data_IF_192019271716
#
_entry.id   IF_192019271716
#
_cell.length_a   1.000
_cell.length_b   1.000
_cell.length_c   1.000
_cell.angle_alpha   90.00
_cell.angle_beta   90.00
_cell.angle_gamma   90.00
#
_symmetry.space_group_name_H-M   'P 1'
#
loop_
_entity.id
_entity.type
_entity.pdbx_description
1 polymer ?
#
# COMPACT_ATOMS: atom_id res chain seq x y z
N UNK A 1 40.58 -1.35 -12.78
CA UNK A 1 38.84 -0.67 -12.77
C UNK A 1 38.01 -1.36 -12.63
N UNK A 2 37.35 -1.32 -11.53
CA UNK A 2 35.85 -1.69 -11.09
C UNK A 2 34.88 -0.94 -11.81
N UNK A 3 34.35 -1.60 -13.31
CA UNK A 3 33.12 -0.53 -14.08
C UNK A 3 32.30 -0.59 -13.34
N UNK A 4 31.83 0.95 -12.83
CA UNK A 4 30.58 1.10 -11.97
C UNK A 4 29.00 0.06 -12.78
N UNK A 5 29.23 -0.30 -12.47
CA UNK A 5 27.24 -1.47 -13.15
C UNK A 5 26.33 -0.26 -12.87
N UNK A 6 25.81 -0.09 -13.54
CA UNK A 6 24.55 0.91 -13.82
C UNK A 6 24.03 0.04 -12.98
N UNK A 7 22.69 0.98 -12.22
CA UNK A 7 21.75 0.33 -11.48
C UNK A 7 20.26 -0.25 -12.27
N UNK A 8 20.12 -1.56 -12.57
CA UNK A 8 19.01 -2.12 -13.14
C UNK A 8 18.01 -0.65 -13.12
N UNK A 9 16.69 -0.96 -14.07
CA UNK A 9 15.84 0.16 -13.70
C UNK A 9 15.43 -0.28 -13.04
N UNK A 10 14.25 0.80 -12.50
CA UNK A 10 13.43 0.91 -11.91
C UNK A 10 12.36 0.19 -12.32
N UNK A 11 11.82 -1.09 -11.86
CA UNK A 11 10.43 -1.74 -12.40
C UNK A 11 8.85 -1.02 -12.96
N UNK A 12 8.70 -1.11 -14.27
CA UNK A 12 7.86 -0.35 -14.91
C UNK A 12 6.67 -0.35 -14.23
N UNK A 13 6.35 -1.48 -13.56
CA UNK A 13 5.56 -1.89 -12.45
C UNK A 13 5.14 -0.43 -10.99
N UNK A 14 6.32 -0.63 -10.17
CA UNK A 14 6.36 0.40 -9.85
C UNK A 14 6.65 1.74 -9.98
N UNK A 15 6.77 2.06 -11.14
CA UNK A 15 6.05 3.07 -11.85
C UNK A 15 5.21 3.79 -11.92
N UNK A 16 4.13 3.13 -11.92
CA UNK A 16 3.10 3.19 -12.38
C UNK A 16 2.63 4.13 -11.14
N UNK A 17 1.34 4.84 -10.90
CA UNK A 17 1.08 5.07 -9.71
C UNK A 17 -0.24 4.20 -9.26
N UNK A 18 -0.44 3.82 -8.10
CA UNK A 18 -1.78 3.24 -7.63
C UNK A 18 -2.94 3.89 -7.88
N UNK A 19 -4.37 3.28 -8.37
CA UNK A 19 -5.39 3.47 -8.71
C UNK A 19 -6.13 4.38 -7.26
N UNK A 20 -6.81 5.80 -7.54
CA UNK A 20 -7.19 6.18 -6.29
C UNK A 20 -8.88 5.37 -5.88
N UNK A 21 -8.75 5.05 -4.79
CA UNK A 21 -9.68 4.17 -4.25
C UNK A 21 -10.70 5.23 -3.38
N UNK A 22 -11.85 4.78 -3.47
CA UNK A 22 -12.98 5.56 -3.15
C UNK A 22 -13.83 4.19 -2.70
N UNK A 23 -14.85 3.86 -1.62
CA UNK A 23 -15.68 3.27 -0.62
C UNK A 23 -16.94 3.64 -1.07
N UNK A 24 -17.76 3.05 -1.85
CA UNK A 24 -19.09 3.46 -2.56
C UNK A 24 -20.05 2.71 -1.15
N UNK A 25 -20.32 2.07 -0.38
CA UNK A 25 -20.71 2.21 0.66
C UNK A 25 -19.54 1.73 2.19
N UNK A 26 -19.27 3.03 2.65
CA UNK A 26 -18.49 3.08 3.42
C UNK A 26 -18.62 2.09 4.87
N UNK A 27 -17.67 1.41 5.58
CA UNK A 27 -17.85 0.63 7.17
C UNK A 27 -18.54 1.94 7.64
N UNK A 28 -18.80 1.26 9.00
CA UNK A 28 -19.11 2.23 10.04
C UNK A 28 -17.86 2.47 10.13
N UNK A 29 -17.62 3.60 11.84
CA UNK A 29 -16.53 4.14 12.01
C UNK A 29 -15.72 2.36 12.73
N UNK A 30 -16.29 2.11 13.67
CA UNK A 30 -16.10 0.71 14.30
C UNK A 30 -15.20 -0.06 13.18
N UNK A 31 -16.01 -0.02 12.23
CA UNK A 31 -15.65 -1.66 11.17
C UNK A 31 -14.17 -0.83 10.36
N UNK A 32 -14.50 0.97 10.53
CA UNK A 32 -13.19 1.45 9.75
C UNK A 32 -11.91 1.63 10.70
N UNK A 33 -11.87 1.33 12.14
CA UNK A 33 -10.93 0.74 12.83
C UNK A 33 -10.59 -0.58 12.90
N UNK A 34 -11.12 -0.99 12.67
CA UNK A 34 -10.88 -2.46 12.92
C UNK A 34 -10.24 -3.09 11.65
N UNK A 35 -10.53 -2.60 10.47
CA UNK A 35 -10.24 -2.41 9.08
C UNK A 35 -9.05 -1.81 8.61
N UNK A 36 -8.70 -0.81 9.39
CA UNK A 36 -7.50 -0.20 9.47
C UNK A 36 -6.24 -0.94 9.89
N UNK A 37 -6.61 -1.21 11.17
CA UNK A 37 -5.60 -2.10 11.96
C UNK A 37 -5.17 -3.51 10.95
N UNK A 38 -6.22 -4.18 10.35
CA UNK A 38 -5.66 -5.05 9.64
C UNK A 38 -5.21 -5.27 8.45
N UNK A 39 -5.32 -3.55 7.73
CA UNK A 39 -4.49 -3.08 6.58
C UNK A 39 -2.97 -3.16 6.97
N UNK A 40 -3.13 -2.08 8.08
CA UNK A 40 -1.42 -2.05 8.52
C UNK A 40 -0.76 -3.14 8.81
N UNK A 41 -1.53 -4.14 9.47
CA UNK A 41 -0.84 -5.40 9.67
C UNK A 41 -0.29 -6.25 8.41
N UNK A 42 -1.18 -6.13 7.04
CA UNK A 42 -0.94 -6.61 6.08
C UNK A 42 0.19 -6.24 5.27
N UNK A 43 0.31 -4.69 5.51
CA UNK A 43 1.63 -3.76 5.25
C UNK A 43 2.52 -4.58 5.78
N UNK A 44 2.80 -4.39 7.27
CA UNK A 44 3.92 -5.17 8.09
C UNK A 44 4.51 -6.56 7.41
N UNK A 45 3.66 -7.60 7.19
CA UNK A 45 3.68 -8.54 6.88
C UNK A 45 4.38 -8.91 5.15
N UNK A 46 3.46 -7.81 4.37
CA UNK A 46 3.76 -7.80 3.00
C UNK A 46 5.25 -7.34 2.62
N UNK A 47 5.41 -6.53 3.59
CA UNK A 47 7.02 -5.38 3.76
C UNK A 47 8.15 -6.49 4.31
N UNK A 48 7.59 -7.51 5.03
CA UNK A 48 8.44 -8.34 5.54
C UNK A 48 9.07 -9.39 4.71
N UNK A 49 8.20 -9.93 3.44
CA UNK A 49 8.20 -10.53 3.05
C UNK A 49 9.16 -10.16 1.63
N UNK A 50 8.93 -8.97 1.50
CA UNK A 50 8.99 -7.99 0.45
C UNK A 50 11.00 -7.88 0.50
N UNK A 51 11.28 -7.50 1.60
CA UNK A 51 12.31 -7.27 2.08
C UNK A 51 13.21 -8.75 2.18
N UNK A 52 12.65 -9.98 2.27
CA UNK A 52 13.28 -11.02 2.14
C UNK A 52 13.62 -12.00 1.09
N UNK A 53 12.97 -11.30 -0.49
CA UNK A 53 12.72 -11.24 -1.33
C UNK A 53 14.31 -10.65 -2.40
N UNK A 54 14.33 -11.02 -3.39
CA UNK A 54 14.93 -10.31 -4.23
C UNK A 54 14.76 -9.64 -5.48
N UNK A 55 15.31 -9.15 -6.21
CA UNK A 55 14.74 -8.10 -7.14
C UNK A 55 13.85 -9.14 -8.20
N UNK A 56 12.76 -8.69 -8.62
CA UNK A 56 11.96 -9.35 -9.71
C UNK A 56 11.17 -9.52 -9.31
N UNK A 57 9.78 -10.08 -10.40
CA UNK A 57 8.41 -10.12 -10.77
C UNK A 57 7.55 -9.68 -8.89
N UNK A 58 8.16 -11.03 -8.33
CA UNK A 58 7.39 -11.03 -7.08
C UNK A 58 7.96 -9.95 -6.09
N UNK A 59 8.96 -9.17 -6.17
CA UNK A 59 9.03 -8.30 -5.61
C UNK A 59 8.25 -7.03 -6.07
N UNK A 60 8.04 -6.68 -7.62
CA UNK A 60 7.15 -5.55 -8.13
C UNK A 60 5.56 -5.51 -7.28
N UNK A 61 5.04 -6.86 -7.90
CA UNK A 61 4.18 -7.56 -7.08
C UNK A 61 3.93 -6.88 -6.01
N UNK A 62 4.92 -7.27 -4.67
CA UNK A 62 4.40 -6.91 -3.70
C UNK A 62 4.28 -5.72 -3.24
N UNK A 63 5.53 -4.77 -3.99
CA UNK A 63 5.71 -3.43 -3.90
C UNK A 63 3.94 -2.83 -4.50
N UNK A 64 4.03 -3.17 -5.54
CA UNK A 64 2.31 -2.51 -5.76
C UNK A 64 0.91 -3.03 -5.01
N UNK A 65 1.39 -4.20 -4.66
CA UNK A 65 0.28 -3.90 -2.80
C UNK A 65 0.88 -3.30 -1.93
N UNK A 66 1.85 -3.13 -1.62
CA UNK A 66 1.85 -2.15 -0.38
C UNK A 66 1.35 -0.92 -0.73
N UNK A 67 1.88 -0.58 -2.10
CA UNK A 67 0.90 1.05 -2.19
C UNK A 67 -0.25 0.87 -2.39
N UNK A 68 -1.21 -0.36 -2.98
CA UNK A 68 -2.71 0.06 -2.89
C UNK A 68 -3.32 -0.27 -1.71
N UNK A 69 -2.71 -0.69 -0.85
CA UNK A 69 -2.94 -0.80 0.63
C UNK A 69 -2.50 0.16 1.39
N UNK A 70 -1.73 1.31 1.00
CA UNK A 70 -1.51 2.35 1.34
C UNK A 70 -2.89 3.45 1.44
N UNK A 71 -2.88 3.25 0.00
CA UNK A 71 -4.59 4.08 -0.65
C UNK A 71 -5.24 4.06 0.16
N UNK A 72 -5.56 2.22 0.29
CA UNK A 72 -6.72 1.76 1.23
C UNK A 72 -6.83 2.60 2.31
N UNK A 73 -5.65 2.48 3.17
CA UNK A 73 -5.08 3.04 4.57
C UNK A 73 -6.01 4.50 4.52
N UNK A 74 -5.04 4.92 3.08
CA UNK A 74 -5.58 6.53 3.12
C UNK A 74 -7.12 7.12 2.86
N UNK A 75 -8.00 6.38 2.20
CA UNK A 75 -9.01 6.21 1.99
C UNK A 75 -10.12 6.11 3.27
N UNK A 76 -9.55 5.27 4.08
CA UNK A 76 -10.83 5.01 5.37
C UNK A 76 -10.22 5.57 6.02
N UNK A 77 -9.04 6.76 6.58
CA UNK A 77 -9.10 8.00 7.36
C UNK A 77 -9.31 8.61 6.89
N UNK A 78 -9.62 9.42 5.84
CA UNK A 78 -10.09 10.27 5.48
C UNK A 78 -11.68 10.04 5.19
N UNK A 79 -12.07 8.47 5.16
CA UNK A 79 -13.50 8.80 5.64
C UNK A 79 -13.87 9.08 7.30
N UNK A 80 -13.34 8.12 7.95
CA UNK A 80 -13.51 8.19 9.40
C UNK A 80 -13.28 9.97 9.89
N UNK A 81 -12.28 10.45 8.97
CA UNK A 81 -11.97 12.17 9.83
C UNK A 81 -12.91 12.89 9.38
N UNK A 82 -13.91 12.45 8.10
CA UNK A 82 -14.98 13.56 7.65
C UNK A 82 -16.25 13.15 8.70
N UNK A 83 -16.43 12.09 8.88
CA UNK A 83 -17.52 11.27 9.79
C UNK A 83 -17.49 12.18 11.14
N UNK A 84 -16.38 12.18 11.70
CA UNK A 84 -15.94 12.77 13.20
C UNK A 84 -16.18 14.08 12.94
N UNK A 85 -16.04 14.92 11.92
CA UNK A 85 -16.44 16.43 12.17
C UNK A 85 -17.96 16.92 11.34
N UNK A 86 -18.57 15.80 11.47
CA UNK A 86 -20.36 15.38 10.86
C UNK A 86 -21.05 15.79 12.18
N UNK A 87 -20.46 15.19 13.13
CA UNK A 87 -21.10 14.97 14.61
C UNK A 87 -21.30 16.16 15.67
#
# INVERSE_FOLDING_TARGET
>A
MKKLVPDPPASDLLQLDPPNLSFLDPPSIEECDQLLRALILTVNHTTTVLVANGPGLMQDAMGMNIRLLCRAIHALTDHTSTRIKEQ
#
